data_IF_279149863279
#
_entry.id   IF_279149863279
#
_cell.length_a   1.000
_cell.length_b   1.000
_cell.length_c   1.000
_cell.angle_alpha   90.00
_cell.angle_beta   90.00
_cell.angle_gamma   90.00
#
_symmetry.space_group_name_H-M   'P 1'
#
loop_
_entity.id
_entity.type
_entity.pdbx_description
1 polymer ?
#
# COMPACT_ATOMS: atom_id res chain seq x y z
N UNK A 1 24.43 -13.50 -6.98
CA UNK A 1 24.82 -11.86 -6.96
C UNK A 1 24.22 -10.91 -6.78
N UNK A 2 23.62 -10.61 -5.83
CA UNK A 2 22.54 -9.50 -5.36
C UNK A 2 23.34 -8.17 -5.36
N UNK A 3 22.82 -7.37 -6.26
CA UNK A 3 23.67 -5.87 -6.48
C UNK A 3 22.51 -5.50 -5.58
N UNK A 4 22.80 -4.50 -4.25
CA UNK A 4 22.34 -3.62 -3.76
C UNK A 4 21.41 -2.99 -4.37
N UNK A 5 20.06 -2.55 -4.84
CA UNK A 5 19.62 -1.30 -5.81
C UNK A 5 19.77 -0.04 -4.59
N UNK A 6 19.77 0.16 -3.63
CA UNK A 6 19.87 1.34 -2.43
C UNK A 6 20.97 1.17 -1.71
N UNK A 7 22.17 1.53 -2.09
CA UNK A 7 23.55 1.78 -1.35
C UNK A 7 23.74 2.95 -0.89
N UNK A 8 22.55 3.47 -0.01
CA UNK A 8 22.92 4.98 0.89
C UNK A 8 21.88 4.84 1.40
N UNK A 9 21.31 4.72 3.45
CA UNK A 9 20.75 5.19 3.85
C UNK A 9 20.04 7.12 3.91
N UNK A 10 18.96 7.40 2.82
CA UNK A 10 19.04 8.71 3.23
C UNK A 10 19.44 8.93 4.48
N UNK A 11 20.29 10.06 5.11
CA UNK A 11 20.58 10.71 6.21
C UNK A 11 18.85 11.21 6.82
N UNK A 12 18.70 10.20 7.95
CA UNK A 12 17.79 11.07 8.92
C UNK A 12 18.03 12.43 8.91
N UNK A 13 16.96 13.13 8.53
CA UNK A 13 17.29 14.89 8.89
C UNK A 13 16.96 15.31 10.06
N UNK A 14 17.44 15.87 11.08
CA UNK A 14 17.04 16.09 12.32
C UNK A 14 15.79 16.46 12.05
N UNK A 15 14.65 15.90 12.96
CA UNK A 15 12.95 16.23 12.87
C UNK A 15 12.87 17.31 13.55
N UNK A 16 12.99 18.73 12.81
CA UNK A 16 12.21 19.33 14.34
C UNK A 16 11.41 18.77 14.74
N UNK A 17 11.15 18.99 16.20
CA UNK A 17 9.75 18.83 16.95
C UNK A 17 8.64 19.42 16.21
N UNK A 18 7.82 18.53 15.66
CA UNK A 18 6.30 18.37 15.00
C UNK A 18 5.55 18.87 16.29
N UNK A 19 4.90 19.82 16.48
CA UNK A 19 4.04 19.92 17.54
C UNK A 19 2.99 19.16 17.77
N UNK A 20 3.12 18.46 18.72
CA UNK A 20 2.00 17.63 18.97
C UNK A 20 0.53 17.59 18.71
N UNK A 21 0.36 17.59 17.41
CA UNK A 21 -0.93 17.87 16.97
C UNK A 21 -1.99 16.78 17.56
N UNK A 22 -2.80 17.02 17.98
CA UNK A 22 -3.94 16.08 18.65
C UNK A 22 -4.21 15.25 17.31
N UNK A 23 -3.97 13.52 17.67
CA UNK A 23 -4.76 12.43 16.98
C UNK A 23 -5.80 12.57 16.18
N UNK A 24 -6.25 12.42 14.83
CA UNK A 24 -7.22 12.80 14.98
C UNK A 24 -7.95 11.03 14.53
N UNK A 25 -8.76 11.05 15.22
CA UNK A 25 -9.51 9.71 15.15
C UNK A 25 -10.90 9.79 14.76
N UNK A 26 -11.36 9.21 14.62
CA UNK A 26 -13.13 8.78 13.86
C UNK A 26 -13.72 8.12 14.64
N UNK A 27 -14.46 8.30 15.02
CA UNK A 27 -15.62 7.67 16.23
C UNK A 27 -16.42 6.77 15.15
N UNK A 28 -17.01 5.10 15.13
CA UNK A 28 -18.19 4.77 13.98
C UNK A 28 -19.05 5.60 13.24
N UNK A 29 -19.66 6.40 13.96
CA UNK A 29 -20.57 7.68 13.39
C UNK A 29 -19.95 8.61 11.94
N UNK A 30 -18.86 8.83 12.38
CA UNK A 30 -17.93 10.08 11.61
C UNK A 30 -17.50 8.74 10.59
N UNK A 31 -17.17 7.52 10.40
CA UNK A 31 -16.77 6.35 10.15
C UNK A 31 -18.26 6.30 8.77
N UNK A 32 -18.87 5.87 9.50
CA UNK A 32 -20.00 5.77 8.80
C UNK A 32 -20.88 7.04 8.02
N UNK A 33 -20.58 8.59 8.36
CA UNK A 33 -20.96 9.41 7.55
C UNK A 33 -19.82 9.72 6.47
N UNK A 34 -18.54 9.63 6.90
CA UNK A 34 -17.77 9.67 5.69
C UNK A 34 -17.87 8.54 4.73
N UNK A 35 -18.00 6.89 4.10
CA UNK A 35 -18.37 6.41 3.74
C UNK A 35 -20.06 6.88 2.94
N UNK A 36 -20.87 7.42 3.38
CA UNK A 36 -22.10 8.12 3.01
C UNK A 36 -21.41 9.34 2.15
N UNK A 37 -20.85 10.20 2.46
CA UNK A 37 -20.27 11.63 1.56
C UNK A 37 -19.57 10.86 0.57
N UNK A 38 -18.61 10.22 0.42
CA UNK A 38 -17.65 9.63 -0.66
C UNK A 38 -18.34 8.44 -1.50
N UNK A 39 -19.78 8.02 -1.19
CA UNK A 39 -20.53 7.21 -2.02
C UNK A 39 -20.55 7.44 -3.49
N UNK A 40 -19.64 7.10 -4.44
CA UNK A 40 -19.71 7.42 -5.68
C UNK A 40 -18.98 8.63 -6.03
N UNK A 41 -17.76 8.79 -5.41
CA UNK A 41 -16.56 9.86 -5.50
C UNK A 41 -15.81 9.61 -5.98
N UNK A 42 -15.02 10.27 -6.67
CA UNK A 42 -13.83 9.46 -7.55
C UNK A 42 -12.46 9.37 -6.77
N UNK A 43 -12.15 8.30 -6.96
CA UNK A 43 -10.71 8.20 -6.17
C UNK A 43 -9.83 9.66 -5.86
N UNK A 44 -9.84 10.92 -6.55
CA UNK A 44 -9.07 12.10 -6.25
C UNK A 44 -9.84 12.46 -5.31
N UNK A 45 -11.26 12.85 -5.41
CA UNK A 45 -12.09 12.90 -3.87
C UNK A 45 -11.85 12.55 -3.48
N UNK A 46 -12.12 11.39 -3.12
CA UNK A 46 -11.19 10.24 -1.86
C UNK A 46 -10.25 11.03 -1.05
N UNK A 47 -9.53 10.70 -1.96
CA UNK A 47 -7.79 11.28 -1.50
C UNK A 47 -7.33 12.58 -1.13
N UNK A 48 -8.59 13.35 -1.67
CA UNK A 48 -8.61 14.79 -0.94
C UNK A 48 -9.02 14.78 -0.16
N UNK A 49 -10.96 14.38 0.51
CA UNK A 49 -11.31 14.64 1.71
C UNK A 49 -10.25 13.48 2.69
N UNK A 50 -9.05 12.48 2.31
CA UNK A 50 -8.22 12.41 3.05
C UNK A 50 -7.67 13.19 3.76
N UNK A 51 -6.67 14.03 2.96
CA UNK A 51 -5.71 14.79 2.88
C UNK A 51 -6.55 16.12 4.19
N UNK A 52 -7.52 16.70 3.83
CA UNK A 52 -8.40 17.51 4.11
C UNK A 52 -8.39 17.35 5.78
N UNK A 53 -8.84 15.85 6.03
CA UNK A 53 -9.19 15.07 7.58
C UNK A 53 -7.73 14.68 7.96
N UNK A 54 -7.16 14.44 7.97
CA UNK A 54 -5.78 14.24 7.87
C UNK A 54 -4.20 14.77 8.19
N UNK A 55 -4.47 15.62 7.26
CA UNK A 55 -3.04 16.82 6.82
C UNK A 55 -1.78 15.48 6.91
N UNK A 56 -1.06 16.23 7.27
CA UNK A 56 0.52 15.76 6.79
C UNK A 56 0.62 14.06 7.70
N UNK A 57 -0.76 13.89 8.85
CA UNK A 57 -0.58 12.57 9.34
C UNK A 57 -1.33 11.26 8.69
N UNK A 58 -1.44 11.67 7.09
CA UNK A 58 -2.28 10.65 6.29
C UNK A 58 -0.49 10.04 5.49
N UNK A 59 -0.51 8.66 5.28
CA UNK A 59 0.52 8.31 4.42
C UNK A 59 0.06 7.08 3.32
N UNK A 60 0.57 7.20 2.64
CA UNK A 60 -0.05 6.16 1.56
C UNK A 60 0.91 4.86 1.73
N UNK A 61 0.51 3.38 1.04
CA UNK A 61 1.17 2.40 1.23
C UNK A 61 0.91 2.34 -0.07
N UNK A 62 2.22 1.55 -0.25
CA UNK A 62 2.38 0.97 -1.71
C UNK A 62 2.77 0.07 -1.63
N UNK A 63 2.39 -1.08 -2.72
CA UNK A 63 2.98 -2.57 -3.30
C UNK A 63 3.94 -2.66 -4.33
N UNK A 64 3.86 -1.29 -5.20
CA UNK A 64 4.55 -1.49 -6.47
C UNK A 64 3.85 -2.30 -7.54
N UNK A 65 2.83 -2.74 -7.71
CA UNK A 65 2.32 -4.17 -8.72
C UNK A 65 1.90 -3.02 -9.51
N UNK A 66 1.46 -1.76 -9.59
CA UNK A 66 1.13 -0.57 -10.25
C UNK A 66 1.36 0.50 -9.36
N UNK A 67 1.25 1.71 -10.03
CA UNK A 67 1.50 3.15 -9.77
C UNK A 67 -0.08 3.70 -9.52
N UNK A 68 -0.93 3.10 -9.62
CA UNK A 68 -2.39 3.70 -9.85
C UNK A 68 -2.83 4.43 -8.48
N UNK A 69 -2.83 4.14 -7.71
CA UNK A 69 -3.06 4.89 -6.44
C UNK A 69 -2.13 6.33 -5.85
N UNK A 70 -0.64 6.19 -6.50
CA UNK A 70 0.30 7.17 -6.44
C UNK A 70 -0.01 8.09 -7.30
N UNK A 71 0.18 7.96 -8.98
CA UNK A 71 -0.56 8.96 -9.94
C UNK A 71 -1.83 9.70 -9.20
N UNK A 72 -2.71 8.69 -8.93
CA UNK A 72 -4.08 9.90 -8.25
C UNK A 72 -3.34 10.62 -7.32
N UNK A 73 -3.12 9.74 -5.60
CA UNK A 73 -2.66 10.76 -4.89
C UNK A 73 -1.41 11.69 -5.19
N UNK A 74 -0.57 11.60 -6.05
CA UNK A 74 0.56 12.95 -6.34
C UNK A 74 -0.32 14.29 -7.15
N UNK A 75 -1.37 13.55 -7.53
CA UNK A 75 -2.03 14.83 -8.80
C UNK A 75 -3.05 15.48 -7.60
N UNK A 76 -3.15 15.31 -6.59
CA UNK A 76 -3.53 15.86 -5.55
C UNK A 76 -2.95 16.33 -4.63
N UNK A 77 -2.20 15.81 -4.24
CA UNK A 77 -0.95 16.75 -2.95
C UNK A 77 0.82 15.59 -3.97
N UNK A 78 1.62 16.50 -4.48
CA UNK A 78 2.98 16.27 -4.85
C UNK A 78 3.58 15.78 -3.57
N UNK A 79 3.53 16.21 -2.46
CA UNK A 79 4.44 15.88 -1.29
C UNK A 79 4.00 14.62 -0.43
N UNK A 80 2.69 13.89 -0.75
CA UNK A 80 2.18 12.92 -0.36
C UNK A 80 3.62 12.11 0.26
N UNK A 81 2.83 11.44 1.61
CA UNK A 81 3.77 10.54 2.45
C UNK A 81 3.57 8.93 1.76
N UNK A 82 4.27 8.16 0.74
CA UNK A 82 4.50 7.09 0.65
C UNK A 82 5.27 5.83 1.14
N UNK A 83 4.52 5.05 1.54
CA UNK A 83 5.36 3.53 2.37
C UNK A 83 6.00 3.07 1.63
N UNK A 84 6.84 2.19 1.25
CA UNK A 84 7.05 0.67 1.05
C UNK A 84 7.58 -0.19 1.87
N UNK A 85 6.96 -1.18 1.87
CA UNK A 85 7.70 -2.08 2.22
C UNK A 85 8.65 -3.18 1.77
N UNK A 86 9.74 -3.13 2.01
CA UNK A 86 11.00 -3.74 1.73
C UNK A 86 11.50 -5.13 2.28
N UNK A 87 10.55 -6.02 2.16
CA UNK A 87 10.42 -7.65 2.64
C UNK A 87 11.99 -7.75 2.59
N UNK A 88 12.52 -7.65 1.78
CA UNK A 88 13.79 -8.69 1.19
C UNK A 88 13.62 -9.63 -0.19
N UNK A 89 12.14 -9.70 -0.40
CA UNK A 89 11.73 -10.98 -1.17
C UNK A 89 10.86 -10.43 -2.26
N UNK A 90 11.19 -9.20 -2.84
CA UNK A 90 10.58 -8.74 -3.76
C UNK A 90 11.03 -9.13 -5.34
N UNK A 91 10.39 -9.27 -6.18
CA UNK A 91 10.97 -9.63 -7.59
C UNK A 91 11.94 -8.02 -8.17
N UNK A 92 12.92 -8.74 -8.96
CA UNK A 92 13.17 -7.66 -9.74
C UNK A 92 12.93 -6.61 -10.37
N UNK A 93 11.50 -7.15 -10.98
CA UNK A 93 10.42 -6.05 -11.80
C UNK A 93 9.98 -5.08 -10.78
N UNK A 94 9.34 -5.54 -9.36
CA UNK A 94 8.40 -4.42 -8.39
C UNK A 94 9.32 -4.05 -7.87
N UNK A 95 11.08 -4.14 -7.91
CA UNK A 95 12.23 -3.34 -7.34
C UNK A 95 12.53 -1.80 -8.73
N UNK A 96 12.00 -2.38 -9.16
CA UNK A 96 12.37 -1.98 -10.95
C UNK A 96 11.11 -0.63 -11.07
N UNK A 97 10.11 -0.70 -11.13
CA UNK A 97 9.11 -0.25 -10.50
C UNK A 97 9.22 0.96 -9.62
N UNK A 98 9.54 0.38 -8.57
CA UNK A 98 10.07 1.54 -7.11
C UNK A 98 10.72 2.90 -7.94
N UNK A 99 12.22 1.67 -9.05
CA UNK A 99 12.65 3.09 -8.85
C UNK A 99 12.32 4.07 -9.73
N UNK A 100 11.42 3.76 -10.74
CA UNK A 100 10.74 4.39 -12.15
C UNK A 100 9.83 5.37 -11.65
N UNK A 101 8.82 4.80 -10.33
CA UNK A 101 8.53 6.07 -9.84
C UNK A 101 9.03 7.18 -8.93
N UNK A 102 9.64 6.54 -8.57
CA UNK A 102 10.77 7.46 -7.90
C UNK A 102 11.28 8.68 -8.47
N UNK A 103 11.44 8.36 -9.81
CA UNK A 103 12.13 9.15 -10.97
C UNK A 103 10.78 10.15 -11.19
N UNK A 104 9.88 9.59 -11.81
CA UNK A 104 8.89 9.81 -12.41
C UNK A 104 7.62 10.98 -11.48
N UNK A 105 7.80 10.54 -9.95
CA UNK A 105 6.76 11.27 -10.04
C UNK A 105 7.56 12.12 -8.24
N UNK A 106 9.14 12.40 -8.38
CA UNK A 106 9.51 12.33 -7.21
C UNK A 106 9.33 12.08 -5.60
N UNK A 107 9.06 11.13 -5.76
CA UNK A 107 8.16 10.64 -4.47
C UNK A 107 9.02 10.65 -3.17
N UNK A 108 8.27 11.57 -1.92
CA UNK A 108 8.23 11.34 -0.83
C UNK A 108 7.92 9.97 -0.22
N UNK A 109 9.33 9.42 -0.54
CA UNK A 109 8.89 7.38 -0.33
C UNK A 109 10.17 7.31 0.97
N UNK A 110 9.39 6.57 1.92
CA UNK A 110 9.96 5.44 2.95
C UNK A 110 9.91 4.26 3.02
N UNK A 111 11.31 3.96 3.27
CA UNK A 111 11.65 2.82 2.68
C UNK A 111 11.76 1.68 4.03
N UNK A 112 10.36 1.15 4.43
CA UNK A 112 10.80 0.09 5.68
C UNK A 112 10.98 -1.25 5.68
N UNK A 113 11.87 -1.64 6.30
CA UNK A 113 12.16 -3.16 6.30
C UNK A 113 12.53 -3.84 7.58
N UNK A 114 12.14 -5.23 7.27
CA UNK A 114 12.20 -5.92 8.43
C UNK A 114 13.63 -5.90 9.35
N UNK A 115 13.96 -5.90 10.76
CA UNK A 115 14.72 -5.63 11.77
C UNK A 115 15.53 -6.79 11.66
N UNK A 116 16.40 -7.14 11.94
CA UNK A 116 17.90 -7.86 11.47
C UNK A 116 17.60 -9.13 11.86
N UNK A 117 17.00 -9.12 12.81
CA UNK A 117 16.59 -10.83 13.48
C UNK A 117 15.38 -11.48 12.82
N UNK A 118 14.64 -10.75 11.72
CA UNK A 118 13.58 -11.32 10.79
C UNK A 118 14.50 -12.34 9.88
N UNK A 119 15.86 -12.47 9.77
CA UNK A 119 16.53 -12.71 8.62
C UNK A 119 16.38 -14.30 8.27
N UNK A 120 15.70 -15.19 9.77
CA UNK A 120 15.54 -16.61 9.41
C UNK A 120 13.97 -17.12 10.00
N UNK A 121 13.36 -15.72 9.90
CA UNK A 121 11.75 -16.38 10.16
C UNK A 121 11.04 -16.80 8.99
N UNK A 122 11.60 -17.18 7.31
CA UNK A 122 10.88 -17.65 6.73
C UNK A 122 10.91 -19.26 6.72
N UNK A 123 12.14 -19.61 7.66
CA UNK A 123 11.80 -21.26 8.16
C UNK A 123 10.43 -21.52 9.64
N UNK A 124 10.20 -20.23 10.07
CA UNK A 124 9.18 -20.76 11.03
C UNK A 124 7.23 -20.48 10.11
N UNK A 125 7.39 -20.23 8.65
CA UNK A 125 6.31 -20.60 7.94
C UNK A 125 5.94 -19.21 7.26
N UNK A 126 5.33 -19.01 6.39
CA UNK A 126 4.73 -17.93 5.58
C UNK A 126 4.21 -17.14 6.67
N UNK A 127 3.10 -17.54 7.49
CA UNK A 127 2.52 -16.24 8.12
C UNK A 127 3.32 -15.64 9.28
N UNK A 128 4.68 -16.24 10.19
CA UNK A 128 5.61 -15.45 10.40
C UNK A 128 6.29 -14.69 9.77
N UNK A 129 6.52 -15.49 8.80
CA UNK A 129 7.33 -14.21 7.76
C UNK A 129 6.80 -13.02 6.98
N UNK A 130 5.33 -13.18 7.31
CA UNK A 130 4.74 -11.91 6.78
C UNK A 130 4.50 -11.04 8.17
N UNK A 131 4.26 -11.77 9.18
CA UNK A 131 4.50 -10.86 10.41
C UNK A 131 5.51 -10.01 10.60
N UNK A 132 6.56 -10.56 10.44
CA UNK A 132 8.09 -10.17 10.88
C UNK A 132 8.58 -9.11 9.93
N UNK A 133 8.19 -9.33 8.46
CA UNK A 133 8.55 -8.75 7.04
C UNK A 133 7.54 -7.22 6.79
N UNK A 134 6.38 -7.37 7.57
CA UNK A 134 5.50 -6.66 6.67
C UNK A 134 4.41 -5.99 7.35
N UNK A 135 4.09 -6.70 8.20
CA UNK A 135 3.03 -6.38 9.81
C UNK A 135 3.78 -5.91 11.22
N UNK A 136 5.06 -5.85 11.49
CA UNK A 136 5.29 -5.65 12.24
C UNK A 136 5.93 -4.33 11.65
N UNK A 137 6.86 -3.84 10.38
CA UNK A 137 7.56 -3.08 10.08
C UNK A 137 6.40 -1.87 10.53
N UNK A 138 5.64 -2.49 9.25
CA UNK A 138 3.93 -1.36 9.13
C UNK A 138 3.81 -0.61 10.16
N UNK A 139 3.09 -1.22 11.28
CA UNK A 139 3.13 -1.02 12.80
C UNK A 139 3.91 -0.04 13.34
N UNK A 140 5.06 -0.14 13.61
CA UNK A 140 6.08 0.12 13.87
C UNK A 140 6.15 1.85 13.51
N UNK A 141 5.98 1.68 11.87
CA UNK A 141 5.95 3.18 11.57
C UNK A 141 4.79 3.82 11.80
N UNK A 142 3.38 3.09 11.59
CA UNK A 142 1.90 4.10 11.76
C UNK A 142 1.65 4.47 12.88
N UNK A 143 2.42 3.72 13.97
CA UNK A 143 1.90 4.02 15.18
C UNK A 143 2.46 5.79 15.54
N UNK A 144 3.63 6.01 15.14
CA UNK A 144 4.40 6.98 15.36
C UNK A 144 4.05 8.34 14.64
N UNK A 145 3.33 8.18 13.45
CA UNK A 145 3.74 8.83 12.27
C UNK A 145 2.34 8.94 11.60
N UNK A 146 0.98 8.15 11.79
CA UNK A 146 -0.07 8.44 10.62
C UNK A 146 -1.30 7.92 11.95
N UNK A 147 -2.13 9.10 11.66
CA UNK A 147 -3.48 8.56 11.86
C UNK A 147 -4.61 7.94 10.76
N UNK A 148 -4.37 8.09 9.33
CA UNK A 148 -4.74 7.34 8.69
C UNK A 148 -4.16 6.83 7.36
N UNK A 149 -4.02 5.84 6.45
CA UNK A 149 -3.34 5.78 5.71
C UNK A 149 -4.25 5.17 4.16
N UNK A 150 -3.96 5.25 3.14
CA UNK A 150 -4.22 4.95 1.72
C UNK A 150 -4.11 3.28 1.33
N UNK A 151 -4.61 2.81 0.98
CA UNK A 151 -4.64 1.49 0.53
C UNK A 151 -5.29 1.72 -1.03
N UNK A 152 -4.11 0.75 -2.15
CA UNK A 152 -4.78 0.61 -2.97
C UNK A 152 -5.32 -0.74 -3.16
N UNK A 153 -6.86 -0.89 -2.42
CA UNK A 153 -7.68 -2.05 -2.75
C UNK A 153 -8.39 -1.65 -3.36
N UNK A 154 -8.58 -2.48 -4.47
CA UNK A 154 -10.37 -2.43 -4.86
C UNK A 154 -11.02 -4.04 -4.88
N UNK A 155 -12.74 -3.40 -4.78
CA UNK A 155 -13.28 -4.85 -4.29
C UNK A 155 -13.17 -5.73 -5.69
N UNK A 156 -13.12 -5.40 -6.84
CA UNK A 156 -13.03 -6.37 -8.12
C UNK A 156 -11.80 -6.99 -7.95
N UNK A 157 -10.56 -7.20 -6.89
CA UNK A 157 -9.35 -7.39 -7.07
C UNK A 157 -9.73 -9.17 -6.61
N UNK A 158 -10.62 -9.12 -5.97
CA UNK A 158 -11.14 -10.34 -5.35
C UNK A 158 -12.44 -10.77 -4.35
N UNK A 159 -13.05 -11.43 -4.49
CA UNK A 159 -14.39 -11.69 -3.77
C UNK A 159 -14.49 -11.49 -2.36
N UNK A 160 -13.59 -11.96 -1.72
CA UNK A 160 -13.12 -11.75 -0.21
C UNK A 160 -13.41 -9.62 -0.19
N UNK A 161 -12.97 -9.15 -1.05
CA UNK A 161 -12.94 -7.64 -0.91
C UNK A 161 -14.05 -6.88 -1.31
N UNK A 162 -15.02 -7.98 -2.04
CA UNK A 162 -15.97 -7.03 -2.47
C UNK A 162 -17.12 -6.27 -1.99
N UNK A 163 -16.92 -6.00 -0.88
CA UNK A 163 -17.72 -5.62 0.61
C UNK A 163 -16.81 -4.59 1.40
N UNK A 164 -15.43 -4.30 0.98
CA UNK A 164 -14.32 -3.82 1.25
C UNK A 164 -14.89 -2.06 1.31
N UNK A 165 -15.18 -1.36 2.69
CA UNK A 165 -15.92 0.00 2.87
C UNK A 165 -14.66 1.15 2.45
N UNK A 166 -15.27 1.89 1.94
CA UNK A 166 -14.11 3.11 1.65
C UNK A 166 -13.32 3.81 2.25
N UNK A 167 -14.06 3.68 3.58
CA UNK A 167 -13.30 4.43 5.18
C UNK A 167 -13.70 3.49 6.41
N UNK A 168 -12.64 2.85 7.01
CA UNK A 168 -12.70 1.58 7.99
C UNK A 168 -11.96 1.85 9.19
N UNK A 169 -11.91 1.51 9.93
CA UNK A 169 -11.52 1.78 10.90
C UNK A 169 -10.10 0.29 10.75
N UNK A 170 -9.55 0.45 11.20
CA UNK A 170 -7.93 -0.81 11.70
C UNK A 170 -7.52 -1.59 12.61
N UNK A 171 -7.12 -2.83 12.69
CA UNK A 171 -7.24 -3.49 13.79
C UNK A 171 -6.30 -2.73 14.93
N UNK A 172 -5.20 -1.65 14.40
CA UNK A 172 -4.43 -0.54 15.47
C UNK A 172 -5.50 0.24 15.74
N UNK A 173 -6.79 0.51 15.18
CA UNK A 173 -7.40 1.75 15.42
C UNK A 173 -6.92 3.23 14.29
N UNK A 174 -6.35 2.65 13.70
CA UNK A 174 -6.26 3.66 12.49
C UNK A 174 -7.18 3.80 11.56
N UNK A 175 -7.32 4.82 10.92
CA UNK A 175 -8.76 4.90 9.99
C UNK A 175 -7.38 4.88 8.32
N UNK A 176 -8.45 3.75 7.73
CA UNK A 176 -7.61 3.07 6.62
C UNK A 176 -8.93 3.39 5.15
N UNK A 177 -8.72 3.94 4.57
CA UNK A 177 -9.03 5.09 3.24
C UNK A 177 -8.63 4.29 1.86
N UNK A 178 -9.85 3.42 1.49
CA UNK A 178 -9.59 2.70 0.16
C UNK A 178 -9.95 3.77 -1.13
N UNK A 179 -8.94 4.77 -1.76
CA UNK A 179 -9.52 5.51 -3.00
C UNK A 179 -10.21 4.98 -3.89
N UNK A 180 -9.53 3.77 -4.20
CA UNK A 180 -9.83 2.65 -5.43
C UNK A 180 -10.88 1.37 -5.39
N UNK A 181 -11.72 1.67 -4.00
CA UNK A 181 -12.39 0.31 -3.57
C UNK A 181 -13.20 0.06 -4.63
N UNK A 182 -13.88 1.46 -5.35
CA UNK A 182 -15.24 1.37 -6.38
C UNK A 182 -14.78 1.50 -7.88
N UNK A 183 -13.27 1.22 -7.79
CA UNK A 183 -12.94 1.11 -9.38
C UNK A 183 -13.37 -0.06 -9.82
N UNK A 184 -13.94 0.22 -10.98
CA UNK A 184 -14.13 -1.16 -11.98
C UNK A 184 -12.59 -1.53 -12.84
N UNK A 185 -12.76 -3.02 -13.19
CA UNK A 185 -11.53 -3.27 -14.27
C UNK A 185 -11.70 -2.71 -15.50
N UNK A 186 -11.97 -2.03 -15.86
CA UNK A 186 -12.91 -1.12 -17.27
C UNK A 186 -12.47 -0.21 -16.74
N UNK A 187 -12.48 0.85 -15.64
CA UNK A 187 -12.46 1.91 -15.19
C UNK A 187 -10.63 2.11 -15.11
N UNK A 188 -10.07 0.85 -14.08
CA UNK A 188 -8.72 0.82 -13.96
C UNK A 188 -7.75 0.24 -15.32
N UNK A 189 -8.52 -0.25 -16.60
CA UNK A 189 -7.41 -0.14 -18.00
C UNK A 189 -7.38 0.92 -18.19
N UNK A 190 -8.94 1.55 -18.54
CA UNK A 190 -8.97 2.94 -18.79
C UNK A 190 -7.91 3.89 -18.24
N UNK A 191 -7.88 4.52 -16.95
CA UNK A 191 -7.10 5.08 -16.14
C UNK A 191 -5.46 4.65 -16.91
N UNK A 192 -4.93 3.33 -16.35
CA UNK A 192 -3.64 2.87 -16.53
C UNK A 192 -2.94 3.44 -17.82
N UNK A 193 -3.90 3.28 -18.86
CA UNK A 193 -3.66 3.75 -20.42
C UNK A 193 -4.09 5.17 -20.62
N UNK A 194 -4.81 6.17 -19.87
CA UNK A 194 -4.82 7.48 -20.42
C UNK A 194 -3.79 7.88 -19.32
N UNK A 195 -3.61 7.67 -18.36
CA UNK A 195 -2.07 8.10 -17.42
C UNK A 195 -0.83 7.81 -17.56
N UNK A 196 -0.67 6.85 -18.19
CA UNK A 196 0.64 6.03 -18.65
C UNK A 196 0.88 5.72 -17.15
N UNK A 197 0.54 4.94 -16.36
CA UNK A 197 0.71 4.45 -14.93
C UNK A 197 1.76 3.40 -14.71
N UNK A 198 2.19 3.17 -14.45
CA UNK A 198 3.42 2.91 -14.47
C UNK A 198 3.17 1.07 -14.05
N UNK A 199 2.88 0.36 -14.66
CA UNK A 199 2.43 -1.56 -14.18
C UNK A 199 3.66 -2.08 -14.33
N UNK A 200 3.90 -3.16 -13.25
CA UNK A 200 5.04 -4.03 -13.30
C UNK A 200 4.70 -5.00 -14.34
N UNK A 201 5.69 -5.01 -15.12
CA UNK A 201 5.74 -6.34 -16.25
C UNK A 201 4.86 -7.54 -15.64
N UNK A 202 5.59 -8.25 -15.03
CA UNK A 202 5.06 -9.12 -14.40
C UNK A 202 3.36 -9.77 -14.21
N UNK A 203 2.68 -8.69 -14.54
CA UNK A 203 1.25 -8.51 -14.81
C UNK A 203 1.39 -9.62 -16.27
N UNK A 204 2.06 -8.80 -17.35
CA UNK A 204 1.91 -9.62 -18.98
C UNK A 204 2.56 -10.98 -18.78
N UNK A 205 3.14 -11.44 -17.72
CA UNK A 205 3.70 -12.45 -17.94
C UNK A 205 2.93 -13.60 -16.77
N UNK A 206 1.54 -13.13 -16.57
CA UNK A 206 0.83 -14.42 -16.10
C UNK A 206 0.50 -14.13 -14.44
N UNK A 207 1.05 -12.87 -13.91
CA UNK A 207 0.40 -12.46 -12.40
C UNK A 207 -0.39 -11.31 -12.12
N UNK A 208 -1.39 -11.95 -12.37
CA UNK A 208 -2.60 -11.26 -11.43
C UNK A 208 -2.17 -10.58 -10.39
N UNK A 209 -1.47 -11.31 -9.37
CA UNK A 209 -1.39 -10.48 -8.52
C UNK A 209 0.01 -10.63 -8.09
N UNK A 210 0.51 -9.41 -7.35
CA UNK A 210 2.03 -9.97 -7.12
C UNK A 210 2.68 -9.51 -5.73
N UNK A 211 3.31 -10.54 -5.42
CA UNK A 211 3.77 -9.89 -3.66
C UNK A 211 5.41 -10.39 -3.67
N UNK A 212 5.87 -11.09 -2.66
CA UNK A 212 6.93 -11.46 -2.68
C UNK A 212 7.41 -13.53 -3.48
N UNK A 213 8.06 -13.35 -3.75
CA UNK A 213 8.60 -14.23 -5.16
C UNK A 213 8.29 -15.48 -4.45
N UNK A 214 8.60 -15.65 -2.98
CA UNK A 214 8.34 -17.05 -2.82
C UNK A 214 7.01 -17.64 -2.47
N UNK A 215 6.09 -16.40 -2.44
CA UNK A 215 4.76 -16.53 -1.88
C UNK A 215 3.76 -16.14 -3.24
N UNK A 216 4.92 -16.08 -4.56
CA UNK A 216 3.72 -15.74 -5.52
C UNK A 216 4.17 -15.92 -6.87
N UNK A 217 3.11 -17.29 -7.29
CA UNK A 217 3.22 -18.01 -8.72
C UNK A 217 2.38 -17.36 -9.81
N UNK A 218 2.23 -17.32 -10.99
CA UNK A 218 1.67 -17.59 -12.15
C UNK A 218 0.29 -17.77 -11.60
N UNK A 219 -0.68 -16.86 -12.08
CA UNK A 219 -1.92 -17.33 -11.94
C UNK A 219 -3.10 -16.16 -12.84
N UNK A 220 -3.68 -16.18 -13.79
CA UNK A 220 -5.31 -15.13 -14.23
C UNK A 220 -5.58 -15.23 -13.36
N UNK A 221 -6.12 -16.01 -12.76
CA UNK A 221 -7.25 -15.99 -11.50
C UNK A 221 -6.57 -15.35 -10.85
N UNK A 222 -7.16 -13.58 -10.77
CA UNK A 222 -7.19 -13.13 -9.32
C UNK A 222 -5.90 -13.40 -8.16
N UNK A 223 -6.13 -13.46 -7.01
CA UNK A 223 -5.06 -13.41 -6.23
C UNK A 223 -4.87 -14.49 -6.21
N UNK A 224 -5.14 -15.98 -6.69
CA UNK A 224 -5.21 -17.81 -6.60
C UNK A 224 -3.76 -18.16 -6.68
N UNK A 225 -2.99 -16.98 -7.45
CA UNK A 225 -0.94 -17.37 -7.48
C UNK A 225 -1.24 -17.04 -6.32
N UNK A 226 -1.52 -16.25 -4.68
CA UNK A 226 -0.74 -15.64 -3.73
C UNK A 226 -1.16 -16.78 -2.56
N UNK A 227 0.57 -16.84 -2.32
CA UNK A 227 0.09 -18.29 -1.51
C UNK A 227 0.16 -19.17 -1.57
N UNK A 228 0.00 -19.85 -3.05
CA UNK A 228 -0.52 -21.30 -3.49
C UNK A 228 -0.15 -22.46 -2.57
N UNK A 229 -0.86 -23.36 -2.37
CA UNK A 229 -0.77 -24.40 -1.35
C UNK A 229 -0.58 -24.26 0.21
N UNK A 230 -1.03 -22.96 0.77
CA UNK A 230 -1.48 -22.46 2.48
C UNK A 230 -3.03 -21.92 2.37
N UNK A 231 -3.43 -22.38 3.73
CA UNK A 231 -4.73 -21.52 3.92
C UNK A 231 -5.00 -19.96 4.20
N UNK A 232 -3.68 -19.19 3.50
CA UNK A 232 -3.39 -17.87 3.96
C UNK A 232 -3.93 -17.21 2.61
N UNK A 233 -4.81 -16.23 2.96
CA UNK A 233 -5.96 -15.79 1.79
C UNK A 233 -5.59 -14.56 1.57
N UNK A 234 -4.84 -13.74 2.79
CA UNK A 234 -4.63 -12.62 2.73
C UNK A 234 -3.35 -12.22 3.35
N UNK A 235 -2.90 -11.15 3.43
CA UNK A 235 -1.32 -10.87 4.47
C UNK A 235 -2.11 -10.01 5.81
N UNK A 236 -1.63 -9.96 6.85
CA UNK A 236 -1.89 -9.66 7.84
C UNK A 236 -2.27 -7.86 8.18
N UNK A 237 -2.13 -7.54 6.56
CA UNK A 237 -1.50 -5.93 6.67
C UNK A 237 -3.44 -5.33 6.41
N UNK A 238 -4.11 -6.74 5.87
CA UNK A 238 -5.63 -6.08 5.62
C UNK A 238 -6.81 -6.39 7.01
N UNK A 239 -5.98 -7.27 7.38
CA UNK A 239 -6.87 -7.94 8.53
C UNK A 239 -7.22 -6.74 9.53
#
# INVERSE_FOLDING_TARGET
MSTPLLDSPPTLAAETPVALRRRTVLGASEVAAANRALDGATPAEIVGWALDTFGTRLVLTASFADTTLIDVATRVDPDIKVVFLDTGFHFAETLNVVRRAMERYSLNLTVLRPRPDAADVWASGTKACCDARKVEPLERYLVGHADAWLSGLRRADDAGRAEAPIVSVDKRGLIKVNPLADMSDAEYQRYVFEHDVLVNTLQFDGYASIGCWPCTEPSTDGRAGRWAGTDITECGLHL
#
